data_IF_308975673096
#
_entry.id   IF_308975673096
#
_cell.length_a   1.000
_cell.length_b   1.000
_cell.length_c   1.000
_cell.angle_alpha   90.00
_cell.angle_beta   90.00
_cell.angle_gamma   90.00
#
_symmetry.space_group_name_H-M   'P 1'
#
loop_
_entity.id
_entity.type
_entity.pdbx_description
1 polymer ?
#
# COMPACT_ATOMS: atom_id res chain seq x y z
N UNK A 1 16.29 -16.60 19.50
CA UNK A 1 17.58 -16.07 17.74
C UNK A 1 16.32 -15.60 16.86
N UNK A 2 16.56 -14.25 16.56
CA UNK A 2 15.76 -13.91 15.23
C UNK A 2 16.26 -14.27 14.16
N UNK A 3 15.50 -13.74 12.86
CA UNK A 3 16.17 -15.13 11.39
C UNK A 3 16.20 -12.97 11.09
N UNK A 4 17.53 -12.83 10.17
CA UNK A 4 17.90 -11.89 9.60
C UNK A 4 17.12 -11.82 8.43
N UNK A 5 16.18 -10.99 7.76
CA UNK A 5 16.02 -11.07 6.15
C UNK A 5 16.28 -9.50 5.32
N UNK A 6 16.49 -9.74 4.09
CA UNK A 6 16.28 -8.41 3.29
C UNK A 6 15.12 -8.48 2.80
N UNK A 7 14.88 -7.21 2.65
CA UNK A 7 13.35 -6.61 2.36
C UNK A 7 13.30 -4.97 1.25
N UNK A 8 12.75 -4.75 0.35
CA UNK A 8 12.35 -4.27 -0.32
C UNK A 8 11.27 -3.04 -0.29
N UNK A 9 10.84 -2.13 0.52
CA UNK A 9 9.87 -1.74 0.95
C UNK A 9 9.37 -0.86 -0.57
N UNK A 10 7.92 -1.54 -1.14
CA UNK A 10 7.64 -0.77 -2.53
C UNK A 10 5.84 0.02 -2.28
N UNK A 11 5.79 1.05 -2.85
CA UNK A 11 4.42 1.73 -3.23
C UNK A 11 3.71 0.76 -4.27
N UNK A 12 2.60 -0.12 -3.88
CA UNK A 12 2.08 -0.84 -4.81
C UNK A 12 1.22 -0.50 -5.94
N UNK A 13 1.50 1.01 -6.21
CA UNK A 13 1.01 1.77 -7.79
C UNK A 13 2.08 1.48 -8.75
N UNK A 14 3.96 0.74 -8.40
CA UNK A 14 4.57 1.18 -9.33
C UNK A 14 5.88 0.16 -8.80
N UNK A 15 5.10 -1.32 -8.98
CA UNK A 15 5.87 -2.47 -9.14
C UNK A 15 7.56 -2.18 -9.81
N UNK A 16 7.71 -1.46 -10.80
CA UNK A 16 8.53 -1.18 -11.60
C UNK A 16 9.13 0.39 -11.89
N UNK A 17 9.23 1.07 -10.60
CA UNK A 17 10.29 2.20 -11.21
C UNK A 17 10.72 2.87 -10.34
N UNK A 18 11.03 2.61 -9.07
CA UNK A 18 11.58 3.29 -7.56
C UNK A 18 12.81 1.96 -7.42
N UNK A 19 13.43 1.72 -7.93
CA UNK A 19 14.60 1.25 -6.98
C UNK A 19 14.88 2.09 -5.36
N UNK A 20 13.93 1.27 -4.65
CA UNK A 20 14.09 1.38 -3.08
C UNK A 20 14.93 0.65 -2.71
N UNK A 21 15.40 0.83 -1.82
CA UNK A 21 16.68 0.69 -1.04
C UNK A 21 16.53 -0.82 -0.27
N UNK A 22 17.42 -1.88 -0.05
CA UNK A 22 17.31 -3.12 0.47
C UNK A 22 17.72 -3.22 1.40
N UNK A 23 16.51 -3.26 2.48
CA UNK A 23 16.99 -3.01 4.04
C UNK A 23 17.47 -4.43 4.44
N UNK A 24 17.69 -4.60 5.97
CA UNK A 24 17.77 -5.64 6.60
C UNK A 24 17.21 -5.52 7.59
N UNK A 25 16.43 -6.16 8.26
CA UNK A 25 15.38 -6.85 9.43
C UNK A 25 15.77 -8.22 10.16
N UNK A 26 15.50 -8.08 11.25
CA UNK A 26 15.40 -9.29 12.42
C UNK A 26 14.03 -9.50 12.97
N UNK A 27 13.92 -10.22 12.00
CA UNK A 27 12.71 -10.82 12.64
C UNK A 27 12.52 -12.10 13.91
N UNK A 28 11.45 -11.55 15.11
CA UNK A 28 11.34 -12.31 16.10
C UNK A 28 10.24 -12.97 16.08
N UNK A 29 10.38 -14.35 16.36
CA UNK A 29 9.33 -14.97 16.30
C UNK A 29 8.77 -16.37 15.66
N UNK A 30 9.61 -16.45 14.59
CA UNK A 30 9.61 -17.77 13.10
C UNK A 30 9.26 -16.91 12.35
N UNK A 31 10.12 -17.62 11.00
CA UNK A 31 10.26 -17.43 9.77
C UNK A 31 8.87 -17.27 9.06
N UNK A 32 7.37 -16.61 10.14
CA UNK A 32 6.29 -16.49 9.18
C UNK A 32 5.88 -15.17 8.71
N UNK A 33 5.60 -14.81 7.42
CA UNK A 33 5.22 -13.31 6.32
C UNK A 33 4.63 -12.59 7.72
N UNK A 34 3.76 -13.14 8.45
CA UNK A 34 2.93 -12.19 9.98
C UNK A 34 3.61 -11.84 10.91
N UNK A 35 4.99 -12.17 10.86
CA UNK A 35 5.65 -11.77 11.87
C UNK A 35 6.35 -10.84 11.75
N UNK A 36 6.84 -11.40 10.11
CA UNK A 36 7.63 -10.35 9.23
C UNK A 36 7.36 -8.84 9.15
N UNK A 37 5.97 -8.72 8.58
CA UNK A 37 5.14 -8.13 8.32
C UNK A 37 5.01 -6.62 9.50
N UNK A 38 4.85 -7.71 10.60
CA UNK A 38 5.06 -6.91 12.14
C UNK A 38 5.96 -5.75 12.54
N UNK A 39 7.50 -6.64 11.90
CA UNK A 39 8.40 -5.72 12.08
C UNK A 39 8.83 -4.88 10.96
N UNK A 40 8.73 -5.26 9.72
CA UNK A 40 8.95 -4.05 8.78
C UNK A 40 7.56 -2.70 9.01
N UNK A 41 6.90 -3.13 9.28
CA UNK A 41 5.69 -2.10 9.95
C UNK A 41 5.92 -1.21 10.92
N UNK A 42 6.94 -2.30 11.89
CA UNK A 42 7.14 -1.01 13.22
C UNK A 42 8.67 -0.39 12.99
N UNK A 43 9.12 -1.00 11.69
CA UNK A 43 10.72 -0.22 11.39
C UNK A 43 9.83 1.10 10.32
N UNK A 44 9.29 0.77 9.65
CA UNK A 44 8.93 1.96 8.75
C UNK A 44 7.53 2.72 9.19
N UNK A 45 7.44 2.39 10.59
CA UNK A 45 6.33 3.07 11.16
C UNK A 45 6.05 4.73 10.89
N UNK A 46 7.16 5.63 11.01
CA UNK A 46 7.64 6.73 10.78
C UNK A 46 7.23 7.75 9.23
N UNK A 47 7.39 6.57 8.02
CA UNK A 47 7.53 7.15 7.08
C UNK A 47 6.12 6.26 6.33
N UNK A 48 5.75 5.16 7.23
CA UNK A 48 4.25 4.49 6.31
C UNK A 48 3.55 5.66 7.02
N UNK A 49 1.66 5.49 5.92
CA UNK A 49 0.94 6.50 5.93
C UNK A 49 -0.07 5.83 7.07
N UNK A 50 -0.39 6.79 8.34
CA UNK A 50 -0.93 6.50 9.60
C UNK A 50 -2.70 5.61 9.68
N UNK A 51 -3.02 5.39 8.12
CA UNK A 51 -4.22 4.26 7.99
C UNK A 51 -3.98 2.98 7.58
N UNK A 52 -2.66 2.80 7.27
CA UNK A 52 -1.62 1.79 7.25
C UNK A 52 -1.65 0.88 8.35
N UNK A 53 -2.31 -0.67 8.04
CA UNK A 53 -2.24 -1.67 9.22
C UNK A 53 -0.54 -2.52 9.16
N UNK A 54 -0.29 -3.05 10.20
CA UNK A 54 0.25 -4.17 9.80
C UNK A 54 -0.06 -5.52 8.66
N UNK A 55 -0.96 -5.66 8.87
CA UNK A 55 -2.14 -6.89 7.93
C UNK A 55 -2.52 -6.38 6.18
N UNK A 56 -2.27 -5.15 6.12
CA UNK A 56 -2.45 -4.13 4.95
C UNK A 56 -1.17 -4.10 3.88
N UNK A 57 -0.21 -4.52 4.61
CA UNK A 57 0.73 -4.76 4.26
C UNK A 57 1.12 -6.35 3.14
N UNK A 58 1.70 -5.86 2.10
CA UNK A 58 1.57 -7.54 1.14
C UNK A 58 3.02 -7.53 0.86
N UNK A 59 3.35 -8.76 0.93
CA UNK A 59 5.10 -9.77 1.07
C UNK A 59 4.43 -10.37 -0.47
N UNK A 60 5.53 -9.84 -1.07
CA UNK A 60 6.24 -11.03 -2.12
C UNK A 60 7.81 -12.02 -2.13
N UNK A 61 7.64 -12.68 -2.53
CA UNK A 61 8.99 -13.68 -2.47
C UNK A 61 9.66 -12.93 -3.49
N UNK A 62 10.06 -12.41 -4.84
CA UNK A 62 10.50 -11.03 -5.04
C UNK A 62 9.73 -10.34 -5.84
N UNK A 63 10.08 -9.08 -6.84
CA UNK A 63 9.79 -8.12 -7.40
C UNK A 63 9.29 -9.21 -9.00
N UNK A 64 9.05 -10.18 -9.51
CA UNK A 64 8.34 -10.89 -10.20
C UNK A 64 7.60 -11.91 -10.14
N UNK A 65 6.87 -11.83 -9.05
CA UNK A 65 5.76 -12.60 -8.06
C UNK A 65 4.56 -11.75 -7.96
N UNK A 66 3.26 -12.50 -8.82
CA UNK A 66 2.41 -11.52 -9.33
C UNK A 66 1.38 -11.36 -7.84
N UNK A 67 1.56 -12.70 -6.93
CA UNK A 67 1.13 -13.20 -6.05
C UNK A 67 1.59 -12.76 -4.58
N UNK A 68 0.66 -12.42 -3.93
CA UNK A 68 1.69 -11.80 -1.94
C UNK A 68 1.45 -13.51 -1.82
N UNK A 69 2.40 -13.63 -0.76
CA UNK A 69 2.56 -14.72 0.37
C UNK A 69 1.61 -14.85 1.15
N UNK A 70 1.18 -15.84 1.51
CA UNK A 70 0.34 -16.15 2.76
C UNK A 70 0.27 -15.70 3.91
N UNK A 71 -0.58 -15.35 4.97
CA UNK A 71 -0.40 -15.10 6.24
C UNK A 71 0.26 -15.56 7.11
N UNK A 72 0.55 -16.69 6.99
CA UNK A 72 1.12 -17.76 7.66
C UNK A 72 2.12 -18.50 7.06
N UNK A 73 2.10 -18.38 5.59
CA UNK A 73 3.66 -18.72 4.92
C UNK A 73 5.10 -18.49 5.49
N UNK A 74 6.04 -19.60 5.65
CA UNK A 74 7.69 -19.44 6.44
C UNK A 74 8.35 -19.05 4.96
N UNK A 75 8.74 -17.91 5.28
CA UNK A 75 9.56 -17.61 4.80
C UNK A 75 11.38 -17.83 4.57
N UNK A 76 11.55 -19.19 4.95
CA UNK A 76 12.71 -20.29 4.78
C UNK A 76 12.99 -20.29 3.41
N UNK A 77 14.45 -19.57 3.41
CA UNK A 77 14.91 -19.68 1.78
C UNK A 77 14.73 -18.09 1.06
N UNK A 78 14.05 -17.43 1.58
CA UNK A 78 13.37 -16.10 1.05
C UNK A 78 13.56 -14.90 1.38
N UNK A 79 14.26 -13.90 1.33
CA UNK A 79 14.99 -12.96 1.85
C UNK A 79 15.99 -13.18 2.73
N UNK A 80 17.09 -13.83 2.32
CA UNK A 80 18.13 -14.49 2.73
C UNK A 80 19.63 -13.80 2.59
N UNK A 81 19.23 -13.10 1.29
CA UNK A 81 20.13 -12.21 0.41
C UNK A 81 19.51 -11.10 0.28
N UNK A 82 21.15 -9.85 0.07
CA UNK A 82 20.65 -8.87 -0.75
C UNK A 82 19.88 -8.53 -2.28
N UNK A 83 20.72 -9.93 -3.06
CA UNK A 83 20.33 -9.68 -4.33
C UNK A 83 18.62 -10.60 -4.76
N UNK A 84 18.17 -11.08 -3.67
CA UNK A 84 17.02 -11.72 -3.82
C UNK A 84 15.72 -11.21 -2.52
N UNK A 85 15.83 -10.09 -2.92
CA UNK A 85 15.33 -9.59 -1.08
C UNK A 85 13.48 -10.10 -1.31
N UNK A 86 13.03 -10.27 0.06
CA UNK A 86 11.77 -9.52 -0.32
C UNK A 86 10.81 -8.61 -0.30
N UNK A 87 10.13 -8.21 -1.43
CA UNK A 87 9.12 -7.49 -1.97
C UNK A 87 8.12 -7.41 -0.66
N UNK A 88 7.77 -6.00 -0.01
CA UNK A 88 7.04 -5.83 0.81
C UNK A 88 6.41 -4.59 0.10
N UNK A 89 4.93 -4.83 -0.54
CA UNK A 89 4.51 -3.62 -0.93
C UNK A 89 2.94 -2.89 0.27
N UNK A 90 3.05 -1.52 0.20
CA UNK A 90 2.77 -0.53 0.83
C UNK A 90 1.08 -0.75 0.02
N UNK A 91 0.01 -0.50 0.39
CA UNK A 91 -1.28 -0.92 -0.64
C UNK A 91 -1.82 1.02 -0.57
N UNK A 92 -1.32 0.73 -2.22
CA UNK A 92 -2.12 2.29 -2.79
C UNK A 92 -3.69 2.29 -3.93
N UNK A 93 -4.16 2.67 -3.47
CA UNK A 93 -5.01 3.02 -4.15
C UNK A 93 -5.40 4.56 -5.20
N UNK A 94 -5.55 4.21 -6.53
CA UNK A 94 -5.35 5.48 -7.16
C UNK A 94 -7.07 5.79 -7.12
N UNK A 95 -6.88 7.24 -7.16
CA UNK A 95 -7.67 8.58 -7.27
C UNK A 95 -7.86 9.13 -8.38
N UNK A 96 -9.16 10.18 -8.49
CA UNK A 96 -9.28 11.22 -9.67
C UNK A 96 -10.30 12.18 -9.11
N UNK A 97 -10.04 13.46 -8.55
CA UNK A 97 -11.56 13.99 -8.27
C UNK A 97 -11.94 14.77 -9.42
N UNK A 98 -13.44 14.44 -9.56
CA UNK A 98 -14.25 14.75 -9.91
C UNK A 98 -15.74 16.02 -9.83
N UNK A 99 -16.06 16.99 -10.46
CA UNK A 99 -17.27 17.30 -10.35
C UNK A 99 -18.04 17.16 -9.93
N UNK A 100 -18.84 17.14 -9.67
CA UNK A 100 -20.04 16.36 -8.95
C UNK A 100 -21.65 16.51 -10.35
N UNK A 101 -21.26 17.86 -10.54
CA UNK A 101 -21.97 18.55 -11.28
C UNK A 101 -21.96 18.08 -12.80
N UNK A 102 -20.88 17.77 -12.87
CA UNK A 102 -20.57 17.49 -14.70
C UNK A 102 -19.91 16.50 -15.29
N UNK A 103 -19.22 15.58 -13.94
CA UNK A 103 -18.27 14.43 -14.10
C UNK A 103 -17.32 14.86 -14.70
N UNK A 104 -16.85 16.05 -14.45
CA UNK A 104 -15.46 16.65 -15.25
C UNK A 104 -14.08 16.44 -13.99
N UNK A 105 -12.93 16.68 -14.56
CA UNK A 105 -12.17 16.23 -13.87
C UNK A 105 -12.20 17.59 -12.83
N UNK A 106 -11.88 17.81 -11.37
CA UNK A 106 -11.65 18.84 -10.75
C UNK A 106 -10.32 19.59 -11.06
N UNK A 107 -10.79 21.02 -11.34
CA UNK A 107 -9.50 21.67 -12.28
C UNK A 107 -8.53 21.67 -11.10
N UNK A 108 -7.27 21.75 -11.76
CA UNK A 108 -5.79 21.56 -10.94
C UNK A 108 -5.86 19.81 -10.45
N UNK A 109 -6.40 19.04 -11.05
CA UNK A 109 -6.44 17.60 -9.95
C UNK A 109 -6.16 16.89 -11.00
N UNK A 110 -5.38 15.78 -10.98
CA UNK A 110 -4.86 15.07 -12.08
C UNK A 110 -5.31 13.50 -11.48
N UNK A 111 -5.18 12.06 -11.98
CA UNK A 111 -5.05 11.29 -11.20
C UNK A 111 -3.96 11.22 -10.31
N UNK A 112 -4.05 10.11 -9.08
CA UNK A 112 -3.43 10.54 -8.63
C UNK A 112 -3.52 8.89 -7.19
N UNK A 113 -2.29 8.72 -6.75
CA UNK A 113 -2.76 7.99 -4.96
C UNK A 113 -2.47 8.04 -4.03
N UNK A 114 -2.95 7.52 -3.01
CA UNK A 114 -3.18 7.72 -1.73
C UNK A 114 -2.93 6.07 -1.27
N UNK A 115 -2.17 6.23 0.01
CA UNK A 115 -2.09 4.66 0.64
C UNK A 115 -3.14 4.47 0.94
N UNK A 116 -3.64 3.55 0.60
CA UNK A 116 -5.00 3.09 1.44
C UNK A 116 -5.12 1.65 1.05
N UNK A 117 -5.25 0.70 2.81
CA UNK A 117 -5.45 -0.67 2.74
C UNK A 117 -6.62 -1.09 1.16
N UNK A 118 -6.41 -1.39 0.37
CA UNK A 118 -7.72 -2.15 -1.00
C UNK A 118 -9.00 -2.84 0.18
N UNK A 119 -9.08 -3.28 1.07
CA UNK A 119 -10.19 -3.59 1.93
C UNK A 119 -10.89 -2.56 2.76
N UNK A 120 -10.08 -1.32 3.02
CA UNK A 120 -10.42 -0.15 3.44
C UNK A 120 -12.16 0.94 3.26
N UNK A 121 -12.73 0.91 4.10
CA UNK A 121 -14.07 1.64 3.65
C UNK A 121 -14.05 3.17 2.87
N UNK A 122 -15.02 3.21 1.57
CA UNK A 122 -15.57 4.29 1.16
C UNK A 122 -15.33 5.66 2.14
N UNK A 123 -15.91 5.45 3.22
CA UNK A 123 -15.58 6.53 4.05
C UNK A 123 -14.37 6.64 4.49
N UNK A 124 -13.11 5.75 4.73
CA UNK A 124 -12.03 6.07 5.17
C UNK A 124 -11.02 6.35 3.73
N UNK A 125 -11.55 5.71 2.70
CA UNK A 125 -10.57 6.51 1.58
C UNK A 125 -11.06 8.11 1.34
N UNK A 126 -12.22 8.58 1.41
CA UNK A 126 -13.02 10.06 1.72
C UNK A 126 -11.98 10.32 2.49
N UNK A 127 -11.94 10.36 3.90
CA UNK A 127 -11.11 10.87 4.63
C UNK A 127 -9.47 11.34 4.48
N UNK A 128 -8.83 10.04 4.26
CA UNK A 128 -7.51 9.99 3.60
C UNK A 128 -7.51 11.04 2.47
N UNK A 129 -8.34 10.87 1.63
CA UNK A 129 -8.29 11.77 -0.19
C UNK A 129 -8.55 13.60 1.20
N UNK A 130 -9.70 13.64 1.36
CA UNK A 130 -9.61 15.15 2.10
C UNK A 130 -8.66 15.42 2.76
N UNK A 131 -8.07 14.48 3.56
CA UNK A 131 -6.33 15.33 4.17
C UNK A 131 -5.79 15.36 3.25
N UNK A 132 -5.49 14.92 2.77
CA UNK A 132 -3.92 15.12 1.83
C UNK A 132 -4.95 15.98 0.82
N UNK A 133 -5.24 16.32 0.38
CA UNK A 133 -6.23 17.42 -0.57
C UNK A 133 -6.72 18.75 0.38
N UNK A 134 -6.90 18.84 1.04
CA UNK A 134 -6.89 20.00 2.38
C UNK A 134 -6.51 21.28 1.66
N UNK A 135 -5.14 21.45 0.94
CA UNK A 135 -4.91 22.71 0.86
C UNK A 135 -5.74 23.19 -0.87
N UNK A 136 -6.25 22.28 -1.35
CA UNK A 136 -6.83 22.72 -2.84
C UNK A 136 -8.56 22.13 -2.79
N UNK A 137 -8.79 22.26 -1.06
CA UNK A 137 -10.06 22.16 -0.56
C UNK A 137 -10.55 22.63 0.46
N UNK A 138 -10.04 24.02 0.54
CA UNK A 138 -9.78 24.57 1.43
C UNK A 138 -11.71 25.02 2.21
N UNK A 139 -12.43 25.09 1.56
CA UNK A 139 -13.83 25.35 1.71
C UNK A 139 -14.90 24.27 1.70
N UNK A 140 -14.03 22.63 1.66
CA UNK A 140 -15.30 21.55 1.41
C UNK A 140 -15.18 21.00 2.92
N UNK A 141 -16.09 19.81 3.40
CA UNK A 141 -15.81 19.06 4.71
C UNK A 141 -15.98 17.99 3.90
N UNK A 142 -14.95 16.90 4.37
CA UNK A 142 -14.88 15.35 4.01
C UNK A 142 -15.91 15.09 3.34
N UNK A 143 -17.45 14.89 4.19
CA UNK A 143 -18.73 14.51 3.57
C UNK A 143 -19.08 14.85 2.20
N UNK A 144 -18.84 16.03 1.96
CA UNK A 144 -19.09 16.91 0.71
C UNK A 144 -18.45 16.19 -0.69
N UNK A 145 -17.44 15.49 -0.42
CA UNK A 145 -16.93 14.35 -1.45
C UNK A 145 -17.54 13.03 -1.74
N UNK A 146 -17.92 13.18 -2.58
CA UNK A 146 -19.26 12.07 -3.57
C UNK A 146 -18.74 11.49 -4.31
N UNK A 147 -18.43 9.81 -4.50
CA UNK A 147 -17.94 9.00 -5.46
C UNK A 147 -18.41 9.66 -6.64
N UNK A 148 -17.50 9.02 -7.18
CA UNK A 148 -17.85 8.47 -9.19
C UNK A 148 -16.17 7.93 -9.09
N UNK A 149 -16.78 6.30 -8.41
CA UNK A 149 -15.29 5.18 -8.98
C UNK A 149 -16.22 5.14 -10.29
N UNK A 150 -14.72 5.29 -10.87
CA UNK A 150 -14.58 4.69 -12.37
C UNK A 150 -13.41 3.61 -11.87
N UNK A 151 -14.22 1.96 -12.11
CA UNK A 151 -12.89 0.76 -11.38
C UNK A 151 -11.66 0.71 -12.69
N UNK A 152 -10.31 1.28 -11.95
CA UNK A 152 -9.64 0.70 -12.44
C UNK A 152 -8.97 -0.20 -11.94
N UNK A 153 -9.61 -1.59 -11.78
CA UNK A 153 -9.04 -2.48 -11.80
C UNK A 153 -9.87 -3.65 -12.91
N UNK A 154 -8.25 -3.80 -13.69
CA UNK A 154 -8.40 -4.96 -14.87
C UNK A 154 -8.41 -6.59 -13.84
N UNK A 155 -9.63 -7.08 -14.23
CA UNK A 155 -9.35 -7.86 -13.95
C UNK A 155 -9.29 -8.75 -12.74
N UNK A 156 -10.23 -8.82 -11.68
CA UNK A 156 -10.48 -10.19 -11.29
C UNK A 156 -11.29 -9.68 -10.06
N UNK A 157 -12.26 -9.78 -9.61
CA UNK A 157 -13.24 -10.80 -8.62
C UNK A 157 -14.72 -11.13 -8.89
N UNK A 158 -14.61 -12.19 -9.42
CA UNK A 158 -15.82 -13.23 -10.04
C UNK A 158 -16.50 -13.43 -8.62
N UNK A 159 -17.91 -13.07 -8.33
CA UNK A 159 -18.87 -12.85 -7.68
C UNK A 159 -19.27 -13.17 -6.05
#
# INVERSE_FOLDING_TARGET
MGLSKYYRLVEGARRSRCQSEVKQIIVSGGAATRGFRQSVYEECKRSLPPSVRPSDLQVFANGEDEKPLGVIFSLDGYGDDEDNPLVVEVPMVWYRLMKASSRAPFEGTGADVVPLAARNTIRNMRDVVFTERRPILPNLVASQLRRIIERAFGHQFAD
#
